data_IF_343645331953
#
_entry.id   IF_343645331953
#
_cell.length_a   1.000
_cell.length_b   1.000
_cell.length_c   1.000
_cell.angle_alpha   90.00
_cell.angle_beta   90.00
_cell.angle_gamma   90.00
#
_symmetry.space_group_name_H-M   'P 1'
#
loop_
_entity.id
_entity.type
_entity.pdbx_description
1 polymer ?
#
# COMPACT_ATOMS: atom_id res chain seq x y z
N UNK A 1 -15.87 4.24 12.47
CA UNK A 1 -15.21 4.73 11.35
C UNK A 1 -14.57 3.69 10.23
N UNK A 2 -14.19 3.98 9.17
CA UNK A 2 -13.43 3.53 8.35
C UNK A 2 -12.48 3.16 8.73
N UNK A 3 -11.09 2.15 8.55
CA UNK A 3 -10.26 2.16 9.01
C UNK A 3 -9.08 2.91 7.74
N UNK A 4 -9.96 3.32 6.68
CA UNK A 4 -9.07 4.32 5.58
C UNK A 4 -9.67 5.07 5.69
N UNK A 5 -9.05 6.01 6.21
CA UNK A 5 -9.36 7.33 5.94
C UNK A 5 -8.41 8.46 4.55
N UNK A 6 -9.08 9.60 4.14
CA UNK A 6 -8.68 10.47 3.22
C UNK A 6 -8.46 11.71 3.69
N UNK A 7 -7.49 12.19 3.91
CA UNK A 7 -6.88 14.02 4.09
C UNK A 7 -7.09 14.61 2.81
N UNK A 8 -7.66 16.07 2.65
CA UNK A 8 -7.34 16.99 0.97
C UNK A 8 -6.25 17.49 1.45
N UNK A 9 -5.41 17.87 0.58
CA UNK A 9 -4.89 19.09 0.70
C UNK A 9 -4.72 20.48 1.71
N UNK A 10 -6.13 20.62 1.42
CA UNK A 10 -6.71 22.11 2.56
C UNK A 10 -6.45 21.65 3.49
N UNK A 11 -7.36 20.23 3.91
CA UNK A 11 -7.57 20.01 5.51
C UNK A 11 -6.14 19.60 6.28
N UNK A 12 -4.82 18.90 5.18
CA UNK A 12 -3.49 18.62 5.72
C UNK A 12 -3.17 20.35 6.50
N UNK A 13 -3.41 21.21 5.53
CA UNK A 13 -2.53 22.49 5.69
C UNK A 13 -2.93 23.31 7.06
N UNK A 14 -4.36 23.11 6.74
CA UNK A 14 -4.67 23.40 8.00
C UNK A 14 -4.82 23.09 9.30
N UNK A 15 -3.99 21.75 9.15
CA UNK A 15 -3.88 21.11 10.60
C UNK A 15 -2.00 20.94 10.96
N UNK A 16 -1.49 21.52 10.26
CA UNK A 16 0.11 21.00 9.94
C UNK A 16 0.87 21.88 11.23
N UNK A 17 -0.15 22.90 12.05
CA UNK A 17 0.63 23.84 13.06
C UNK A 17 -0.30 22.84 14.48
N UNK A 18 -0.80 21.73 13.83
CA UNK A 18 -1.11 20.72 15.15
C UNK A 18 -0.18 20.17 15.80
N UNK A 19 0.17 19.87 17.00
CA UNK A 19 0.88 19.16 17.61
C UNK A 19 0.50 17.67 17.64
N UNK A 20 1.43 16.57 17.11
CA UNK A 20 1.34 15.20 16.87
C UNK A 20 0.88 14.43 15.74
N UNK A 21 1.07 15.76 14.53
CA UNK A 21 0.67 15.28 13.15
C UNK A 21 2.47 14.95 13.22
N UNK A 22 2.24 13.84 12.37
CA UNK A 22 3.48 13.23 11.42
C UNK A 22 2.99 13.01 10.11
N UNK A 23 4.13 13.44 9.15
CA UNK A 23 3.66 13.37 7.87
C UNK A 23 4.50 12.56 7.22
N UNK A 24 4.73 11.37 6.50
CA UNK A 24 5.64 10.68 5.82
C UNK A 24 5.29 10.67 4.56
N UNK A 25 6.34 10.97 3.24
CA UNK A 25 6.52 10.42 2.48
C UNK A 25 7.15 9.20 1.89
N UNK A 26 6.21 8.95 0.87
CA UNK A 26 6.22 7.78 0.27
C UNK A 26 7.11 7.57 -0.67
N UNK A 27 7.13 8.75 -1.53
CA UNK A 27 7.47 8.68 -3.02
C UNK A 27 8.63 7.97 -3.18
N UNK A 28 8.60 7.08 -4.38
CA UNK A 28 9.11 6.04 -5.09
C UNK A 28 9.07 5.75 -6.18
N UNK A 29 10.14 5.75 -7.36
CA UNK A 29 9.94 4.66 -8.47
C UNK A 29 10.74 3.77 -8.38
N UNK A 30 10.32 2.38 -9.07
CA UNK A 30 10.78 0.97 -9.79
C UNK A 30 11.51 1.00 -10.48
N UNK A 31 12.42 1.79 -11.43
CA UNK A 31 12.59 2.01 -12.27
C UNK A 31 14.04 2.71 -11.90
N UNK A 32 13.79 3.32 -10.60
CA UNK A 32 15.48 4.44 -10.12
C UNK A 32 14.82 4.72 -8.50
N UNK A 33 15.17 3.62 -7.77
CA UNK A 33 15.22 3.89 -6.49
C UNK A 33 15.46 5.20 -5.76
N UNK A 34 16.61 5.78 -6.18
CA UNK A 34 16.89 6.77 -5.93
C UNK A 34 16.01 8.17 -6.00
N UNK A 35 14.82 7.79 -6.76
CA UNK A 35 13.97 9.13 -7.32
C UNK A 35 13.46 9.71 -5.98
N UNK A 36 12.77 8.63 -5.00
CA UNK A 36 12.06 9.50 -3.99
C UNK A 36 13.19 10.26 -3.35
N UNK A 37 14.52 9.61 -2.70
CA UNK A 37 14.95 10.74 -2.02
C UNK A 37 15.29 11.96 -2.61
N UNK A 38 15.73 11.61 -3.86
CA UNK A 38 16.20 13.27 -4.73
C UNK A 38 15.01 13.80 -4.86
N UNK A 39 13.78 13.44 -5.16
CA UNK A 39 12.47 14.23 -5.16
C UNK A 39 12.13 15.21 -3.91
N UNK A 40 11.78 14.39 -2.86
CA UNK A 40 12.20 14.77 -1.82
C UNK A 40 13.26 15.92 -1.14
N UNK A 41 14.18 15.88 -1.60
CA UNK A 41 15.53 16.74 -1.62
C UNK A 41 15.04 18.00 -1.64
N UNK A 42 14.50 17.70 -3.61
CA UNK A 42 13.66 19.14 -4.29
C UNK A 42 12.99 19.82 -3.72
N UNK A 43 11.92 19.01 -2.80
CA UNK A 43 10.96 19.74 -2.13
C UNK A 43 9.79 18.68 -1.70
N UNK A 44 9.28 19.32 -0.25
CA UNK A 44 8.58 18.01 0.10
C UNK A 44 7.45 19.09 1.08
N UNK A 45 6.17 18.35 1.89
CA UNK A 45 5.71 18.97 2.50
C UNK A 45 5.64 19.29 3.69
N UNK A 46 5.64 20.20 4.39
CA UNK A 46 6.66 20.94 5.59
C UNK A 46 6.74 20.22 6.78
N UNK A 47 7.99 19.84 7.49
CA UNK A 47 7.88 18.97 8.26
C UNK A 47 7.96 16.99 7.88
N UNK A 48 7.29 16.88 6.62
CA UNK A 48 7.56 15.65 6.46
C UNK A 48 8.87 14.88 6.78
N UNK A 49 8.54 12.90 6.49
CA UNK A 49 9.58 12.66 6.64
C UNK A 49 10.07 11.53 5.78
N UNK A 50 10.80 10.92 4.89
CA UNK A 50 10.82 10.26 3.93
C UNK A 50 11.04 8.68 4.38
N UNK A 51 10.21 8.02 4.05
CA UNK A 51 10.05 6.88 4.20
C UNK A 51 10.26 6.30 2.61
N UNK A 52 11.47 5.53 3.00
CA UNK A 52 11.72 4.98 1.41
C UNK A 52 10.93 3.53 1.70
N UNK A 53 10.98 3.42 0.42
CA UNK A 53 9.92 1.56 -0.11
C UNK A 53 11.12 0.52 0.18
N UNK A 54 11.98 0.85 -0.06
CA UNK A 54 13.03 -0.41 0.06
C UNK A 54 14.05 -0.28 1.30
N UNK A 55 14.32 0.69 1.86
CA UNK A 55 15.21 0.90 3.97
C UNK A 55 14.60 0.81 4.37
N UNK A 56 12.76 1.11 4.31
CA UNK A 56 12.23 1.76 5.18
C UNK A 56 11.17 0.37 5.80
N UNK A 57 10.27 0.55 4.35
CA UNK A 57 9.28 -0.26 4.03
C UNK A 57 8.93 -1.96 3.88
N UNK A 58 10.31 -2.40 3.22
CA UNK A 58 10.67 -3.62 3.06
C UNK A 58 11.38 -4.17 3.85
N UNK A 59 11.15 -5.61 3.57
CA UNK A 59 13.07 -6.44 4.00
C UNK A 59 13.95 -6.90 3.22
N UNK A 60 14.87 -7.67 3.26
CA UNK A 60 16.07 -8.15 2.88
C UNK A 60 15.27 -8.75 1.47
N UNK A 61 15.76 -8.70 0.73
CA UNK A 61 15.39 -10.17 -0.81
C UNK A 61 16.19 -10.82 -0.77
N UNK A 62 15.88 -12.23 -0.10
CA UNK A 62 16.51 -13.47 -0.50
C UNK A 62 16.27 -14.26 -1.85
N UNK A 63 16.68 -14.19 -2.60
CA UNK A 63 17.10 -14.82 -3.73
C UNK A 63 16.16 -16.30 -3.72
N UNK A 64 15.36 -16.94 -4.73
CA UNK A 64 14.86 -17.62 -4.63
C UNK A 64 13.56 -18.13 -3.28
N UNK A 65 13.69 -17.28 -2.33
CA UNK A 65 12.60 -17.36 -1.17
C UNK A 65 11.64 -16.13 -1.18
N UNK A 66 12.24 -15.19 -1.22
CA UNK A 66 11.57 -13.67 -1.29
C UNK A 66 11.00 -13.13 -2.15
N UNK A 67 9.92 -12.89 -2.12
CA UNK A 67 9.21 -11.27 -3.86
C UNK A 67 10.08 -10.12 -3.13
N UNK A 68 10.26 -9.56 -4.25
CA UNK A 68 11.02 -8.15 -4.09
C UNK A 68 10.67 -6.85 -3.37
N UNK A 69 9.48 -7.35 -2.60
CA UNK A 69 9.14 -6.26 -1.16
C UNK A 69 9.14 -7.05 -0.33
N UNK A 70 9.46 -7.61 0.16
CA UNK A 70 9.33 -8.59 1.79
C UNK A 70 8.91 -7.91 2.78
N UNK A 71 7.93 -8.25 3.83
CA UNK A 71 7.54 -7.24 4.68
C UNK A 71 8.79 -7.09 5.47
N UNK A 72 8.91 -6.00 6.08
CA UNK A 72 10.31 -5.53 6.82
C UNK A 72 10.37 -6.40 7.96
N UNK A 73 11.49 -5.75 9.00
CA UNK A 73 11.09 -6.45 10.21
C UNK A 73 10.38 -6.09 11.18
N UNK A 74 9.87 -6.05 12.35
CA UNK A 74 8.85 -5.22 12.75
C UNK A 74 9.55 -4.74 13.71
N UNK A 75 10.30 -5.12 14.74
CA UNK A 75 11.30 -4.68 15.50
C UNK A 75 12.18 -2.99 15.12
N UNK A 76 12.55 -3.50 13.83
CA UNK A 76 13.39 -2.44 12.85
C UNK A 76 12.32 -1.35 12.41
N UNK A 77 11.43 -1.71 12.31
CA UNK A 77 9.91 -0.97 11.62
C UNK A 77 9.50 -0.31 12.23
N UNK A 78 9.36 -0.92 13.88
CA UNK A 78 8.74 0.22 15.24
C UNK A 78 9.60 1.23 15.59
N UNK A 79 10.90 0.97 15.49
CA UNK A 79 12.23 1.87 15.85
C UNK A 79 11.87 2.89 15.03
N UNK A 80 11.75 2.37 13.54
CA UNK A 80 12.39 3.93 12.27
C UNK A 80 10.61 4.63 12.36
N UNK A 81 9.27 3.94 12.99
CA UNK A 81 8.17 4.99 13.01
C UNK A 81 8.69 5.70 14.62
N UNK A 82 8.81 5.26 15.43
CA UNK A 82 9.95 6.00 16.56
C UNK A 82 10.80 7.56 16.34
N UNK A 83 11.44 7.09 15.11
CA UNK A 83 12.39 7.71 14.59
C UNK A 83 11.75 8.92 13.72
N UNK A 84 10.48 8.69 13.39
CA UNK A 84 9.95 9.42 12.90
C UNK A 84 8.49 10.53 13.55
N UNK A 85 9.05 10.21 15.13
CA UNK A 85 8.20 11.08 15.83
C UNK A 85 6.94 10.16 15.99
N UNK A 86 6.14 8.91 15.57
CA UNK A 86 5.28 8.44 15.73
C UNK A 86 4.97 7.74 17.02
N UNK A 87 4.09 8.28 17.69
CA UNK A 87 3.23 7.30 18.69
C UNK A 87 1.97 7.31 18.85
N UNK A 88 1.15 6.53 19.80
CA UNK A 88 0.06 5.77 19.54
C UNK A 88 -1.31 6.64 18.94
N UNK A 89 -0.86 8.15 19.82
CA UNK A 89 -2.14 9.04 19.34
C UNK A 89 -1.25 10.21 18.59
N UNK A 90 -0.86 9.63 17.73
CA UNK A 90 -0.60 10.57 16.67
C UNK A 90 -1.09 10.43 15.19
N UNK A 91 -1.49 11.43 14.83
CA UNK A 91 -2.33 12.37 13.53
C UNK A 91 -1.36 11.03 12.46
N UNK A 92 -0.97 10.64 11.31
CA UNK A 92 -0.17 10.26 10.64
C UNK A 92 -0.72 10.37 9.16
N UNK A 93 0.19 11.37 7.93
CA UNK A 93 -0.36 11.50 7.01
C UNK A 93 0.42 10.82 6.50
N UNK A 94 0.34 10.16 4.92
CA UNK A 94 1.36 9.49 4.31
C UNK A 94 0.81 10.16 2.73
N UNK A 95 1.76 10.21 1.85
CA UNK A 95 1.38 10.51 0.58
C UNK A 95 3.03 10.01 -0.14
N UNK A 96 2.30 9.53 -1.55
CA UNK A 96 3.30 9.97 -2.70
C UNK A 96 3.04 10.63 -3.67
N UNK A 97 3.43 10.82 -5.14
CA UNK A 97 3.36 11.71 -6.15
C UNK A 97 2.09 12.02 -6.61
N UNK A 98 1.16 11.16 -6.23
CA UNK A 98 -0.74 10.89 -6.27
C UNK A 98 -1.53 10.26 -5.98
N UNK A 99 -1.05 8.52 -7.45
CA UNK A 99 -1.75 7.53 -7.19
C UNK A 99 -1.73 6.47 -5.90
N UNK A 100 -1.09 6.96 -5.06
CA UNK A 100 -1.05 6.37 -3.30
C UNK A 100 -0.73 5.19 -3.22
N UNK A 101 -0.17 4.47 -4.19
CA UNK A 101 0.07 3.33 -4.29
C UNK A 101 1.24 2.59 -3.20
N UNK A 102 1.99 3.41 -2.62
CA UNK A 102 3.50 3.87 -1.70
C UNK A 102 3.02 3.87 -0.48
N UNK A 103 2.29 5.41 -0.86
CA UNK A 103 1.35 5.70 0.69
C UNK A 103 0.22 4.78 1.19
N UNK A 104 -0.31 3.54 0.29
CA UNK A 104 -1.01 2.73 0.87
C UNK A 104 -0.43 1.73 1.72
N UNK A 105 0.76 1.07 0.72
CA UNK A 105 1.79 0.34 1.93
C UNK A 105 2.45 0.55 3.03
N UNK A 106 2.90 1.89 3.34
CA UNK A 106 3.08 2.62 4.48
C UNK A 106 1.81 2.43 5.80
N UNK A 107 0.84 3.00 4.96
CA UNK A 107 -0.34 2.74 5.61
C UNK A 107 -0.96 1.24 6.21
N UNK A 108 -0.94 0.47 5.46
CA UNK A 108 -0.98 -1.25 5.31
C UNK A 108 0.02 -1.52 6.54
N UNK A 109 1.52 -1.23 6.71
CA UNK A 109 2.33 -1.86 7.52
C UNK A 109 1.76 -0.81 8.65
N UNK A 110 1.58 0.13 9.05
CA UNK A 110 1.33 0.91 10.41
C UNK A 110 0.39 -0.73 11.06
N UNK A 111 -1.50 -0.33 10.11
CA UNK A 111 -2.26 -0.97 10.53
C UNK A 111 -2.10 -2.54 10.72
N UNK A 112 -0.92 -3.38 10.04
CA UNK A 112 0.00 -4.61 10.80
C UNK A 112 0.07 -4.48 11.89
N UNK A 113 1.07 -2.86 12.10
CA UNK A 113 1.47 -3.35 13.58
C UNK A 113 0.59 -2.66 14.44
N UNK A 114 -0.80 -2.80 14.30
CA UNK A 114 -1.89 -2.15 15.08
C UNK A 114 -1.99 -0.90 14.88
N UNK A 115 -1.55 0.08 14.32
CA UNK A 115 -1.96 2.01 14.23
C UNK A 115 -3.12 1.87 13.08
N UNK A 116 -4.13 1.82 14.04
CA UNK A 116 -5.77 1.70 13.32
C UNK A 116 -5.85 2.85 13.30
N UNK A 117 -6.30 3.95 14.33
CA UNK A 117 -6.48 5.07 14.39
C UNK A 117 -5.93 6.57 14.22
N UNK A 118 -6.50 7.43 13.36
CA UNK A 118 -5.39 8.43 12.93
C UNK A 118 -4.88 8.69 11.75
N UNK A 119 -4.74 7.47 11.00
CA UNK A 119 -3.71 7.43 9.88
C UNK A 119 -4.50 7.61 8.64
N UNK A 120 -3.94 8.46 7.74
CA UNK A 120 -4.82 9.52 6.58
C UNK A 120 -3.64 9.14 5.60
N UNK A 121 -4.37 8.70 3.90
CA UNK A 121 -3.73 8.79 2.95
C UNK A 121 -3.81 10.48 1.86
N UNK A 122 -3.15 11.19 2.16
CA UNK A 122 -3.19 12.35 1.22
C UNK A 122 -4.03 12.77 -0.27
N UNK A 123 -5.08 12.32 -0.10
CA UNK A 123 -5.98 12.33 -1.39
C UNK A 123 -5.45 12.92 -2.72
N UNK A 124 -4.83 12.40 -3.96
CA UNK A 124 -4.24 12.65 -5.00
C UNK A 124 -2.85 13.28 -4.26
N UNK A 125 -2.22 12.83 -3.57
CA UNK A 125 -0.65 13.23 -3.40
C UNK A 125 -0.51 14.34 -2.90
N UNK A 126 0.92 14.06 -3.64
CA UNK A 126 1.69 15.91 -3.91
C UNK A 126 1.57 16.33 -5.29
N UNK A 127 0.77 15.87 -6.00
CA UNK A 127 0.05 16.16 -7.37
C UNK A 127 -1.01 17.56 -6.98
N UNK A 128 -1.73 16.88 -6.46
CA UNK A 128 -2.95 17.33 -5.62
C UNK A 128 -2.73 18.44 -4.78
N UNK A 129 -1.37 18.24 -3.84
CA UNK A 129 -0.72 19.45 -2.74
C UNK A 129 -0.42 20.53 -3.99
N UNK A 130 -0.08 20.31 -4.96
CA UNK A 130 0.53 21.71 -5.76
C UNK A 130 -0.53 21.88 -6.53
N UNK A 131 -1.30 21.39 -7.06
CA UNK A 131 -2.65 21.64 -7.82
C UNK A 131 -3.43 22.31 -6.64
N UNK A 132 -3.40 22.45 -5.32
CA UNK A 132 -4.33 23.31 -4.58
C UNK A 132 -3.07 24.30 -4.21
N UNK A 133 -2.25 24.94 -4.89
CA UNK A 133 -1.37 25.86 -4.35
C UNK A 133 -0.97 25.80 -2.97
N UNK A 134 -0.58 24.61 -2.43
CA UNK A 134 0.14 24.65 -1.19
C UNK A 134 1.43 25.02 -1.31
N UNK A 135 2.24 25.06 -0.64
CA UNK A 135 3.78 25.31 -0.65
C UNK A 135 4.55 24.14 -0.32
N UNK A 136 5.65 23.95 -0.81
CA UNK A 136 6.62 23.06 -0.40
C UNK A 136 8.04 23.95 0.46
N UNK A 137 8.62 22.49 0.86
CA UNK A 137 9.43 23.02 1.93
C UNK A 137 10.82 22.05 1.66
N UNK A 138 11.68 22.39 1.69
CA UNK A 138 13.16 22.15 1.88
C UNK A 138 13.96 22.27 3.44
N UNK A 139 13.65 22.35 4.39
CA UNK A 139 13.59 22.26 5.72
C UNK A 139 13.26 20.78 6.20
N UNK A 140 14.67 20.32 6.82
CA UNK A 140 14.48 18.83 7.89
C UNK A 140 13.56 18.67 8.86
N UNK A 141 12.69 17.85 8.61
CA UNK A 141 11.72 17.71 9.65
C UNK A 141 12.30 18.30 10.94
N UNK A 142 11.53 18.39 11.93
CA UNK A 142 11.89 18.53 13.17
C UNK A 142 11.89 17.72 13.91
N UNK A 143 13.14 17.20 15.17
CA UNK A 143 13.72 16.31 15.80
C UNK A 143 12.80 16.04 16.58
N UNK A 144 12.10 14.80 16.84
CA UNK A 144 11.30 14.49 17.78
C UNK A 144 11.25 12.61 17.62
N UNK A 145 11.55 11.88 19.22
CA UNK A 145 11.36 10.72 19.21
C UNK A 145 10.03 10.23 19.87
N UNK A 146 8.89 9.30 18.92
CA UNK A 146 8.10 8.73 19.43
C UNK A 146 8.05 7.88 19.92
N UNK A 147 6.92 7.39 20.93
CA UNK A 147 6.58 6.06 21.34
C UNK A 147 5.90 5.13 21.16
N UNK A 148 5.66 4.89 19.52
CA UNK A 148 4.76 3.55 19.28
C UNK A 148 5.33 2.46 19.69
N UNK A 149 4.29 1.73 20.07
CA UNK A 149 4.22 0.26 19.99
C UNK A 149 3.66 -0.56 19.31
N UNK A 150 4.32 -1.84 18.68
CA UNK A 150 3.21 -2.34 17.62
C UNK A 150 3.62 -3.81 17.72
N UNK A 151 2.49 -4.49 17.13
CA UNK A 151 2.96 -5.98 17.24
C UNK A 151 2.15 -6.66 15.26
N UNK A 152 2.65 -7.58 14.51
CA UNK A 152 2.32 -7.83 13.68
C UNK A 152 0.59 -8.82 13.89
N UNK A 153 -0.37 -8.25 13.34
CA UNK A 153 -1.35 -8.76 12.91
C UNK A 153 -1.19 -9.69 12.04
N UNK A 154 -1.02 -11.18 12.44
CA UNK A 154 -0.67 -12.45 11.68
C UNK A 154 -1.81 -12.61 10.89
N UNK A 155 -3.58 -11.76 10.87
CA UNK A 155 -4.49 -12.37 10.37
C UNK A 155 -4.77 -11.28 8.89
N UNK A 156 -3.77 -10.51 9.05
CA UNK A 156 -3.29 -9.84 7.92
C UNK A 156 -2.66 -9.64 6.78
N UNK A 157 -2.43 -10.92 6.89
CA UNK A 157 -0.94 -11.48 5.94
C UNK A 157 -1.17 -13.01 5.77
N UNK A 158 -0.95 -13.45 4.38
CA UNK A 158 -0.94 -14.93 4.35
C UNK A 158 0.41 -15.34 3.95
N UNK A 159 1.03 -16.70 4.18
CA UNK A 159 1.84 -17.32 3.59
C UNK A 159 1.52 -17.74 2.01
N UNK A 160 2.40 -18.32 1.29
CA UNK A 160 2.44 -18.46 -0.10
C UNK A 160 2.05 -19.95 0.26
N UNK A 161 2.58 -20.85 0.88
CA UNK A 161 2.02 -22.03 1.13
C UNK A 161 0.38 -22.00 2.13
N UNK A 162 -0.23 -21.35 2.59
CA UNK A 162 -1.29 -21.73 3.20
C UNK A 162 -1.95 -20.94 1.92
N UNK A 163 -1.88 -20.41 1.29
CA UNK A 163 -2.14 -19.57 -0.26
C UNK A 163 -2.79 -20.74 -0.71
N UNK A 164 -1.38 -21.07 -1.43
CA UNK A 164 -1.42 -22.61 -2.22
C UNK A 164 -2.77 -23.26 -1.91
N UNK A 165 -2.62 -24.11 -0.31
CA UNK A 165 -4.11 -25.01 0.27
C UNK A 165 -5.16 -24.17 -0.01
N UNK A 166 -5.39 -22.77 0.07
CA UNK A 166 -6.54 -22.48 -0.56
C UNK A 166 -6.95 -22.04 -1.94
N UNK A 167 -6.15 -22.53 -2.94
CA UNK A 167 -6.61 -22.07 -4.32
C UNK A 167 -7.83 -22.97 -4.95
N UNK A 168 -8.26 -22.40 -5.53
CA UNK A 168 -9.77 -23.24 -5.52
C UNK A 168 -10.57 -23.49 -5.00
N UNK A 169 -10.50 -22.98 -3.44
CA UNK A 169 -12.06 -22.75 -2.44
C UNK A 169 -13.14 -22.02 -3.14
N UNK A 170 -14.16 -21.99 -3.03
CA UNK A 170 -15.29 -21.91 -3.76
C UNK A 170 -15.47 -20.19 -2.86
N UNK A 171 -15.06 -19.90 -2.25
CA UNK A 171 -15.04 -19.00 -0.76
C UNK A 171 -14.43 -18.12 -0.83
N UNK A 172 -12.84 -18.30 -1.54
CA UNK A 172 -11.90 -17.51 -1.77
C UNK A 172 -12.59 -16.56 -2.32
N UNK A 173 -12.21 -14.89 -2.75
CA UNK A 173 -11.83 -14.22 -3.43
C UNK A 173 -10.11 -13.82 -3.82
N UNK A 174 -9.36 -14.27 -4.24
CA UNK A 174 -8.05 -13.50 -4.98
C UNK A 174 -8.11 -12.21 -6.04
N UNK A 175 -7.69 -11.81 -5.37
CA UNK A 175 -7.72 -9.85 -6.82
C UNK A 175 -5.90 -9.58 -6.46
N UNK A 176 -5.74 -9.34 -8.43
CA UNK A 176 -4.34 -8.81 -8.38
C UNK A 176 -4.32 -7.53 -9.09
N UNK A 177 -4.00 -6.78 -8.26
CA UNK A 177 -3.73 -5.44 -8.39
C UNK A 177 -2.80 -4.80 -9.26
N UNK A 178 -2.30 -5.70 -10.28
CA UNK A 178 -1.52 -5.47 -11.53
C UNK A 178 -2.36 -4.91 -12.59
N UNK A 179 -2.01 -4.42 -13.23
CA UNK A 179 -2.45 -4.10 -14.66
C UNK A 179 -3.05 -5.04 -15.10
N UNK A 180 -3.53 -4.80 -16.22
CA UNK A 180 -5.18 -6.13 -16.78
C UNK A 180 -3.86 -6.54 -18.07
N UNK A 181 -2.58 -5.99 -18.27
CA UNK A 181 -2.53 -6.74 -19.52
C UNK A 181 -1.33 -7.83 -19.08
N UNK A 182 -1.04 -7.15 -17.23
CA UNK A 182 0.52 -7.95 -16.92
C UNK A 182 -0.60 -9.38 -16.37
N UNK A 183 -1.37 -9.38 -15.59
CA UNK A 183 -1.88 -10.22 -15.20
C UNK A 183 -2.59 -10.87 -16.05
N UNK A 184 -2.99 -10.73 -17.92
CA UNK A 184 -3.06 -11.49 -18.65
C UNK A 184 -1.79 -12.40 -19.02
N UNK A 185 -0.75 -12.04 -18.78
CA UNK A 185 0.73 -12.45 -19.78
C UNK A 185 0.59 -11.94 -20.72
N UNK A 186 0.11 -10.74 -21.39
CA UNK A 186 -0.05 -10.49 -22.46
C UNK A 186 1.58 -9.66 -22.44
N UNK A 187 1.81 -8.83 -21.88
CA UNK A 187 2.91 -8.17 -21.26
C UNK A 187 3.46 -8.10 -19.53
N UNK A 188 4.83 -8.69 -20.19
CA UNK A 188 5.96 -8.66 -18.57
C UNK A 188 7.10 -7.87 -18.13
N UNK A 189 6.86 -6.04 -17.87
CA UNK A 189 8.15 -6.02 -18.44
C UNK A 189 9.20 -6.00 -16.76
N UNK A 190 8.77 -6.48 -15.76
CA UNK A 190 9.48 -6.68 -14.42
C UNK A 190 9.99 -8.06 -13.95
N UNK A 191 9.37 -8.86 -14.11
CA UNK A 191 9.15 -10.46 -13.77
C UNK A 191 9.55 -11.37 -14.98
N UNK A 192 10.40 -12.50 -14.47
CA UNK A 192 10.64 -13.27 -15.90
C UNK A 192 9.73 -14.11 -15.89
N UNK A 193 8.32 -14.45 -15.34
CA UNK A 193 7.20 -15.36 -15.67
C UNK A 193 5.57 -14.10 -15.83
N UNK A 194 5.13 -14.24 -16.96
CA UNK A 194 4.15 -13.71 -17.10
C UNK A 194 2.84 -14.42 -16.57
N UNK A 195 1.77 -13.62 -16.78
CA UNK A 195 0.70 -14.54 -16.12
C UNK A 195 -0.02 -13.97 -14.81
N UNK A 196 -1.05 -14.65 -14.17
CA UNK A 196 -1.35 -14.57 -12.71
C UNK A 196 -1.65 -16.17 -11.61
N UNK A 197 -1.67 -15.85 -10.66
CA UNK A 197 -2.22 -17.21 -9.78
C UNK A 197 -3.40 -17.78 -10.20
N UNK A 198 -3.62 -18.76 -10.52
CA UNK A 198 -5.03 -19.69 -11.17
C UNK A 198 -6.52 -19.28 -9.85
N UNK A 199 -6.99 -18.65 -10.66
CA UNK A 199 -8.53 -18.69 -10.06
C UNK A 199 -8.85 -17.14 -9.41
N UNK A 200 -7.24 -16.48 -9.41
CA UNK A 200 -7.48 -15.01 -9.05
C UNK A 200 -8.27 -14.08 -10.39
N UNK A 201 -8.95 -12.93 -9.80
CA UNK A 201 -9.36 -11.65 -10.70
C UNK A 201 -8.27 -10.96 -10.22
N UNK A 202 -8.16 -9.92 -12.10
CA UNK A 202 -7.70 -8.74 -12.12
C UNK A 202 -8.88 -7.66 -11.52
N UNK A 203 -8.16 -6.55 -10.68
CA UNK A 203 -8.21 -5.79 -10.20
C UNK A 203 -7.53 -4.40 -9.97
N UNK A 204 -7.23 -4.31 -11.02
CA UNK A 204 -6.15 -2.97 -11.20
C UNK A 204 -6.44 -1.76 -10.54
N UNK A 205 -5.01 -1.39 -9.69
CA UNK A 205 -5.45 -0.26 -8.73
C UNK A 205 -5.70 0.98 -9.08
N UNK A 206 -5.26 0.98 -10.06
CA UNK A 206 -5.97 2.43 -11.14
C UNK A 206 -7.32 2.72 -11.61
N UNK A 207 -7.81 1.88 -11.66
CA UNK A 207 -9.79 2.01 -11.60
C UNK A 207 -10.01 1.95 -10.38
N UNK A 208 -9.67 2.38 -9.24
CA UNK A 208 -10.15 3.19 -8.18
C UNK A 208 -9.41 4.67 -7.92
N UNK A 209 -8.94 5.20 -8.76
CA UNK A 209 -8.94 6.48 -9.06
C UNK A 209 -9.52 7.08 -9.89
N UNK A 210 -10.02 8.67 -9.53
CA UNK A 210 -10.68 8.91 -11.21
C UNK A 210 -9.26 9.90 -12.05
N UNK A 211 -9.73 10.23 -12.71
CA UNK A 211 -9.25 11.27 -13.75
C UNK A 211 -7.97 12.05 -13.42
N UNK A 212 -7.86 12.49 -12.05
CA UNK A 212 -6.94 13.82 -11.24
C UNK A 212 -6.09 12.70 -10.68
N UNK A 213 -6.61 11.64 -10.50
CA UNK A 213 -5.83 10.06 -9.51
C UNK A 213 -6.04 10.50 -8.05
N UNK A 214 -7.40 10.99 -7.69
CA UNK A 214 -8.08 10.97 -6.17
C UNK A 214 -8.92 9.38 -6.16
N UNK A 215 -8.87 8.71 -5.11
CA UNK A 215 -10.12 7.57 -4.72
C UNK A 215 -11.43 8.04 -4.88
N UNK A 216 -11.63 7.76 -5.92
CA UNK A 216 -13.69 7.34 -6.31
C UNK A 216 -14.12 7.35 -5.10
N UNK A 217 -15.02 7.69 -5.32
CA UNK A 217 -16.07 7.41 -3.96
C UNK A 217 -16.56 6.04 -3.41
N UNK A 218 -16.76 6.09 -2.17
CA UNK A 218 -16.83 4.80 -1.63
C UNK A 218 -18.05 4.31 -2.07
N UNK A 219 -19.06 4.65 -2.41
CA UNK A 219 -20.43 3.71 -3.27
C UNK A 219 -19.76 3.38 -4.51
N UNK A 220 -18.90 3.90 -5.60
CA UNK A 220 -18.24 3.61 -6.58
C UNK A 220 -17.45 2.44 -6.34
N UNK A 221 -16.29 2.48 -5.25
CA UNK A 221 -15.32 1.67 -4.92
C UNK A 221 -16.11 -0.10 -4.68
N UNK A 222 -17.28 0.39 -3.90
CA UNK A 222 -18.13 -0.16 -3.12
C UNK A 222 -18.66 -1.42 -3.94
N UNK A 223 -19.58 -0.90 -5.60
CA UNK A 223 -20.22 -1.06 -6.80
C UNK A 223 -18.80 -2.54 -7.69
N UNK A 224 -17.69 -1.48 -7.69
CA UNK A 224 -16.86 -2.21 -8.27
C UNK A 224 -16.59 -3.63 -7.55
N UNK A 225 -16.32 -3.52 -5.83
CA UNK A 225 -15.20 -4.56 -5.35
C UNK A 225 -16.72 -5.76 -5.16
N UNK A 226 -17.77 -5.38 -5.16
CA UNK A 226 -19.38 -6.38 -5.26
C UNK A 226 -19.41 -6.76 -6.04
N UNK A 227 -18.99 -6.47 -6.95
CA UNK A 227 -18.95 -7.11 -8.50
C UNK A 227 -17.47 -8.52 -8.66
N UNK A 228 -16.56 -7.96 -7.68
CA UNK A 228 -15.37 -9.25 -7.78
C UNK A 228 -15.66 -10.23 -6.46
N UNK A 229 -16.33 -9.65 -5.48
CA UNK A 229 -17.14 -10.22 -4.10
C UNK A 229 -18.08 -11.22 -4.71
N UNK A 230 -19.01 -11.21 -5.57
CA UNK A 230 -20.24 -12.06 -6.08
C UNK A 230 -20.58 -11.61 -4.28
N UNK A 231 -20.91 -12.96 -4.13
CA UNK A 231 -21.75 -13.60 -2.85
C UNK A 231 -20.98 -14.09 -2.08
N UNK A 232 -19.46 -13.79 -2.02
CA UNK A 232 -18.43 -14.51 -1.23
C UNK A 232 -18.56 -13.41 -0.57
N UNK A 233 -17.66 -13.99 0.77
CA UNK A 233 -17.71 -13.20 1.94
C UNK A 233 -16.46 -12.15 2.05
N UNK A 234 -16.08 -10.60 1.66
CA UNK A 234 -15.37 -10.04 2.06
C UNK A 234 -14.07 -10.13 2.81
N UNK A 235 -14.08 -11.40 4.70
CA UNK A 235 -13.42 -11.46 5.03
C UNK A 235 -12.51 -12.72 4.38
N UNK A 236 -13.18 -13.41 3.15
CA UNK A 236 -11.82 -14.39 2.46
C UNK A 236 -11.42 -13.87 1.38
N UNK A 237 -11.34 -12.53 1.47
CA UNK A 237 -10.76 -11.97 0.34
C UNK A 237 -8.81 -11.99 0.87
N UNK A 238 -8.07 -12.50 -0.55
CA UNK A 238 -6.80 -12.06 -0.34
C UNK A 238 -6.27 -11.09 -1.26
N UNK A 239 -5.61 -10.28 -1.10
CA UNK A 239 -5.23 -8.95 -2.09
C UNK A 239 -4.01 -9.75 -2.71
N UNK A 240 -3.40 -9.81 -3.74
CA UNK A 240 -1.61 -9.63 -4.16
C UNK A 240 -1.53 -8.44 -4.96
N UNK A 241 -0.40 -8.49 -5.75
CA UNK A 241 0.04 -7.76 -6.70
C UNK A 241 1.48 -8.38 -7.53
N UNK A 242 2.23 -7.44 -7.82
CA UNK A 242 3.67 -7.82 -8.58
C UNK A 242 4.85 -8.13 -7.11
N UNK A 243 4.15 -7.47 -6.13
CA UNK A 243 5.37 -7.49 -5.45
C UNK A 243 4.83 -6.95 -3.89
N UNK A 244 3.12 -7.24 -3.40
CA UNK A 244 2.94 -6.28 -2.14
C UNK A 244 2.61 -5.26 -1.98
N UNK A 245 2.81 -4.39 -2.78
CA UNK A 245 2.98 -2.61 -3.07
C UNK A 245 1.58 -2.39 -3.46
N UNK A 246 0.86 -2.29 -4.46
CA UNK A 246 -0.44 -1.78 -5.43
C UNK A 246 -1.15 -2.56 -4.26
N UNK A 247 -1.08 -3.68 -4.15
CA UNK A 247 -1.83 -4.48 -3.32
C UNK A 247 -2.54 -3.61 -1.88
N UNK A 248 -1.80 -3.20 -1.60
CA UNK A 248 -2.54 -2.59 -0.23
C UNK A 248 -3.00 -1.18 -0.83
N UNK A 249 -3.07 -0.65 -1.61
CA UNK A 249 -3.87 0.53 -2.77
C UNK A 249 -5.49 -0.11 -2.49
N UNK A 250 -5.75 -1.54 -3.04
CA UNK A 250 -6.93 -2.52 -3.10
C UNK A 250 -7.88 -2.25 -1.86
N UNK A 251 -6.48 -3.02 -1.19
CA UNK A 251 -7.08 -3.04 0.48
C UNK A 251 -7.51 -1.59 1.31
N UNK A 252 -6.90 -0.62 0.79
CA UNK A 252 -7.17 0.79 1.42
C UNK A 252 -8.39 1.29 0.62
N UNK A 253 -8.33 0.67 -0.67
CA UNK A 253 -9.93 1.43 -1.51
C UNK A 253 -11.20 -0.06 -1.05
N UNK A 254 -11.01 -1.01 -0.35
CA UNK A 254 -11.90 -1.42 0.32
C UNK A 254 -12.64 -1.10 1.74
N UNK A 255 -11.83 -0.72 2.29
CA UNK A 255 -11.89 -0.13 3.33
C UNK A 255 -12.66 1.10 3.20
N UNK A 256 -12.20 2.14 2.15
CA UNK A 256 -13.03 3.03 1.57
C UNK A 256 -14.78 2.86 1.97
N UNK A 257 -14.96 2.13 0.66
CA UNK A 257 -16.00 1.20 0.38
C UNK A 257 -16.40 0.41 1.54
N UNK A 258 -16.35 0.95 2.54
CA UNK A 258 -16.81 0.10 4.01
C UNK A 258 -16.53 -1.57 4.23
N UNK A 259 -16.07 -2.02 3.60
CA UNK A 259 -15.29 -3.46 3.87
C UNK A 259 -14.21 -3.59 5.08
N UNK A 260 -14.36 -4.87 5.58
CA UNK A 260 -13.02 -4.96 6.67
C UNK A 260 -12.45 -5.09 5.51
N UNK A 261 -10.81 -5.17 6.57
CA UNK A 261 -9.50 -5.11 5.55
C UNK A 261 -8.87 -6.72 5.91
N UNK A 262 -8.87 -7.11 4.59
CA UNK A 262 -8.42 -8.13 3.76
C UNK A 262 -7.35 -8.29 4.18
N UNK A 263 -7.20 -9.80 3.83
CA UNK A 263 -5.34 -10.41 3.80
C UNK A 263 -4.50 -9.95 2.48
N UNK A 264 -3.54 -9.94 2.68
CA UNK A 264 -2.31 -9.36 1.75
C UNK A 264 -1.56 -10.83 1.64
N UNK A 265 -1.37 -11.26 0.33
CA UNK A 265 -0.12 -11.95 0.20
C UNK A 265 0.80 -11.08 -0.41
N UNK A 266 1.79 -10.70 0.61
CA UNK A 266 3.27 -9.82 1.04
C UNK A 266 4.09 -10.13 -0.49
N UNK A 267 4.47 -11.31 -0.22
CA UNK A 267 5.37 -11.56 -1.47
C UNK A 267 4.70 -11.80 -3.28
N UNK A 268 3.41 -11.90 -3.28
CA UNK A 268 2.54 -11.92 -4.30
C UNK A 268 3.51 -12.33 -5.59
N UNK A 269 3.27 -11.69 -6.70
CA UNK A 269 3.37 -12.92 -7.64
C UNK A 269 4.91 -12.69 -8.09
N UNK A 270 5.95 -12.27 -7.24
CA UNK A 270 7.33 -11.65 -7.33
C UNK A 270 8.09 -12.78 -6.39
N UNK A 271 7.11 -13.69 -5.54
CA UNK A 271 7.44 -14.71 -4.60
C UNK A 271 6.59 -15.63 -5.43
N UNK A 272 5.63 -15.78 -5.91
CA UNK A 272 4.60 -17.08 -6.56
C UNK A 272 5.46 -17.42 -7.54
N UNK A 273 6.22 -16.53 -8.42
CA UNK A 273 7.21 -17.48 -9.64
C UNK A 273 8.57 -17.69 -9.18
N UNK A 274 9.01 -17.60 -7.65
CA UNK A 274 10.19 -17.88 -7.05
C UNK A 274 10.36 -19.73 -7.45
N UNK A 275 9.39 -20.29 -7.22
CA UNK A 275 9.27 -21.66 -7.59
C UNK A 275 8.54 -21.85 -8.52
N UNK A 276 8.89 -22.89 -9.85
CA UNK A 276 8.47 -23.00 -11.06
C UNK A 276 7.37 -24.29 -11.36
N UNK A 277 7.54 -25.10 -10.07
CA UNK A 277 6.36 -26.02 -9.54
C UNK A 277 4.94 -25.17 -9.13
N UNK A 278 4.87 -24.11 -8.60
CA UNK A 278 3.34 -23.36 -9.05
C UNK A 278 2.94 -22.72 -10.04
N UNK A 279 1.50 -23.08 -9.69
CA UNK A 279 1.01 -22.81 -11.01
C UNK A 279 1.06 -21.81 -11.56
N UNK A 280 0.75 -21.68 -13.46
CA UNK A 280 0.35 -19.86 -13.47
C UNK A 280 -1.06 -20.10 -14.47
N UNK A 281 -1.42 -18.79 -14.58
CA UNK A 281 -2.76 -18.67 -15.59
C UNK A 281 -2.64 -17.95 -16.39
N UNK A 282 -3.09 -17.65 -17.70
CA UNK A 282 -3.00 -16.62 -18.35
C UNK A 282 -4.28 -16.39 -18.91
N UNK A 283 -4.50 -14.69 -19.66
CA UNK A 283 -5.85 -14.67 -20.24
C UNK A 283 -6.98 -14.62 -18.82
N UNK A 284 -8.18 -14.47 -18.59
CA UNK A 284 -9.32 -13.90 -17.75
C UNK A 284 -9.15 -14.82 -16.92
#
# INVERSE_FOLDING_TARGET
MSLAQLISPRQLAERQARPGLVILDCRFALDDPDYGQRSYAQGHIEGAHHADLERDLSGPVIKGLTGRHPLPDPVALVERLRAWGISANSEVVLYDDGPGMYAARAWWLLAWLGKRDGVFLLDGGLKAWHAAGQPLSLNPPTAGRGTFEGTPDAALQISVEDLQQRLGQPSMTLLDARALPRFRGEVEPIDPVAGHIPGAQCAAFNENLDADGRFLPAEQLKQRFAAKLGDRSPRELVAYCGSGVTACHNLFALCLAGYPLGTLYAGSWSEWITDPQRAVATGD
#
